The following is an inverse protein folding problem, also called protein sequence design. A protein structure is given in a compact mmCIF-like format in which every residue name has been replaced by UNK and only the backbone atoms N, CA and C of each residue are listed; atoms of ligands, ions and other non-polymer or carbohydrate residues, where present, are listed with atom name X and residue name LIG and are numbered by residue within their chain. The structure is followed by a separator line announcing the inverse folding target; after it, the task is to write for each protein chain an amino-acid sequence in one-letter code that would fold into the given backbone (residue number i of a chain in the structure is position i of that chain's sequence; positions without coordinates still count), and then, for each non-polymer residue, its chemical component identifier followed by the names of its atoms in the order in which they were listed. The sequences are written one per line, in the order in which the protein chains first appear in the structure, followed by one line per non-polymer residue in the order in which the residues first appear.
data_IF_845975781342
#
_entry.id   IF_845975781342
#
_cell.length_a   1.000
_cell.length_b   1.000
_cell.length_c   1.000
_cell.angle_alpha   90.00
_cell.angle_beta   90.00
_cell.angle_gamma   90.00
#
_symmetry.space_group_name_H-M   'P 1'
#
loop_
_entity.id
_entity.type
_entity.pdbx_description
1 polymer ?
#
# COMPACT_ATOMS: atom_id res chain seq x y z
N UNK A 1 -5.91 -5.84 9.21
CA UNK A 1 -5.90 -4.51 9.24
C UNK A 1 -5.63 -3.51 10.67
N UNK A 2 -5.32 -2.33 10.43
CA UNK A 2 -4.43 -1.66 11.94
C UNK A 2 -5.96 -1.77 12.78
N UNK A 3 -5.95 -1.77 13.55
CA UNK A 3 -7.32 -1.78 15.06
C UNK A 3 -7.55 -0.06 15.38
N UNK A 4 -8.17 0.34 15.33
CA UNK A 4 -8.63 1.67 15.50
C UNK A 4 -8.03 2.85 16.69
N UNK A 5 -7.74 2.28 17.65
CA UNK A 5 -6.94 2.64 19.02
C UNK A 5 -5.74 3.12 17.96
N UNK A 6 -4.91 2.21 17.10
CA UNK A 6 -3.63 2.81 16.88
C UNK A 6 -3.59 3.66 15.89
N UNK A 7 -4.70 3.63 14.85
CA UNK A 7 -4.87 4.38 13.82
C UNK A 7 -4.92 5.61 14.78
N UNK A 8 -6.24 6.00 15.82
CA UNK A 8 -5.89 6.97 16.67
C UNK A 8 -4.73 8.08 17.10
N UNK A 9 -3.82 6.72 17.82
CA UNK A 9 -2.86 7.53 18.10
C UNK A 9 -1.63 7.51 16.75
N UNK A 10 -1.59 6.80 15.54
CA UNK A 10 -1.07 7.38 14.20
C UNK A 10 -1.65 9.28 13.91
N UNK A 11 -3.04 9.16 14.14
CA UNK A 11 -3.31 10.35 14.05
C UNK A 11 -3.18 11.71 14.65
N UNK A 12 -2.64 11.26 15.90
CA UNK A 12 -2.54 12.08 16.69
C UNK A 12 -0.78 12.72 16.43
N UNK A 13 0.38 11.29 16.61
CA UNK A 13 1.23 11.63 16.18
C UNK A 13 1.89 12.29 14.88
N UNK A 14 1.21 12.15 14.05
CA UNK A 14 0.96 12.82 12.96
C UNK A 14 0.91 14.23 12.85
N UNK A 15 -0.31 14.69 13.63
CA UNK A 15 -0.88 15.99 13.75
C UNK A 15 0.65 16.64 14.64
N UNK A 16 0.48 15.93 15.47
CA UNK A 16 1.82 16.82 16.62
C UNK A 16 2.84 17.19 16.21
N UNK A 17 3.66 16.06 15.10
CA UNK A 17 5.00 16.49 14.52
C UNK A 17 4.34 17.29 13.52
N UNK A 18 3.68 16.87 12.46
CA UNK A 18 3.42 18.31 11.33
C UNK A 18 3.05 19.54 12.09
N UNK A 19 2.83 19.77 13.33
CA UNK A 19 2.83 21.38 14.14
C UNK A 19 4.14 21.57 14.55
N UNK A 20 4.98 20.90 15.30
CA UNK A 20 5.93 20.96 15.62
C UNK A 20 7.25 21.05 14.37
N UNK A 21 7.26 20.42 13.37
CA UNK A 21 7.94 20.44 12.61
C UNK A 21 7.30 21.64 11.41
N UNK A 22 6.63 22.63 12.02
CA UNK A 22 5.93 23.06 10.94
C UNK A 22 5.13 23.32 9.36
N UNK A 23 4.91 22.31 9.26
CA UNK A 23 4.89 21.85 7.96
C UNK A 23 4.03 22.33 6.76
N UNK A 24 4.51 23.18 5.82
CA UNK A 24 3.72 23.96 5.00
C UNK A 24 3.52 22.53 3.76
N UNK A 25 2.38 22.46 3.07
CA UNK A 25 2.15 21.05 1.71
C UNK A 25 2.53 19.61 2.25
N UNK A 26 2.99 18.75 1.70
CA UNK A 26 3.32 17.68 1.96
C UNK A 26 3.82 17.28 3.26
N UNK A 27 3.96 15.92 4.37
CA UNK A 27 4.09 15.13 5.28
C UNK A 27 4.26 14.03 4.67
N UNK A 28 4.99 12.62 4.77
CA UNK A 28 5.03 11.33 4.66
C UNK A 28 5.64 10.71 6.09
N UNK A 29 4.91 10.37 6.82
CA UNK A 29 5.40 9.44 8.01
C UNK A 29 5.20 8.26 7.69
N UNK A 30 6.27 7.60 8.75
CA UNK A 30 6.39 5.69 8.65
C UNK A 30 6.20 5.23 10.07
N UNK A 31 5.56 4.45 10.22
CA UNK A 31 5.19 4.08 11.56
C UNK A 31 5.29 2.43 11.83
N UNK A 32 5.64 2.07 12.68
CA UNK A 32 5.65 0.31 13.01
C UNK A 32 4.61 0.22 14.04
N UNK A 33 4.00 -1.09 14.56
CA UNK A 33 3.33 -1.23 15.74
C UNK A 33 3.97 -2.53 15.95
N UNK A 34 4.56 -2.83 17.63
CA UNK A 34 4.97 -3.64 18.06
C UNK A 34 4.42 -3.61 19.35
N UNK A 35 4.37 -4.92 19.96
CA UNK A 35 3.70 -5.42 21.38
C UNK A 35 2.48 -4.08 21.65
N UNK A 36 1.67 -3.85 20.75
CA UNK A 36 0.54 -2.79 21.19
C UNK A 36 1.13 -1.28 21.24
N UNK A 37 2.02 -1.03 20.57
CA UNK A 37 2.72 0.43 20.90
C UNK A 37 3.29 0.59 19.38
N UNK A 38 2.33 2.22 19.11
CA UNK A 38 3.35 2.85 18.11
C UNK A 38 4.17 3.59 17.96
N UNK A 39 5.22 3.18 16.73
CA UNK A 39 6.50 3.41 17.04
C UNK A 39 6.64 4.29 15.57
N UNK A 40 6.82 5.56 15.95
CA UNK A 40 7.69 6.36 14.47
C UNK A 40 8.77 5.61 14.00
N UNK A 41 9.00 5.71 12.90
CA UNK A 41 10.40 5.37 12.27
C UNK A 41 11.18 6.42 11.57
N UNK A 42 10.22 6.81 10.52
CA UNK A 42 10.51 8.14 9.96
C UNK A 42 9.79 9.40 9.50
N UNK A 43 10.08 10.10 9.65
CA UNK A 43 8.88 11.68 8.86
C UNK A 43 9.53 12.24 7.98
N UNK A 44 8.59 12.79 6.90
CA UNK A 44 9.86 13.08 5.46
C UNK A 44 8.99 14.37 5.31
N UNK A 45 8.73 15.71 5.65
CA UNK A 45 8.20 16.66 5.44
C UNK A 45 8.13 17.30 3.95
N UNK A 46 8.00 16.43 2.66
CA UNK A 46 8.01 16.37 1.83
C UNK A 46 7.30 15.47 0.89
N UNK A 47 6.81 15.84 -0.44
CA UNK A 47 6.30 15.12 -1.59
C UNK A 47 6.92 13.59 -0.93
N UNK A 48 6.20 12.46 -1.32
CA UNK A 48 6.80 10.87 -1.83
C UNK A 48 6.16 10.24 -3.19
N UNK A 49 6.78 9.16 -3.31
CA UNK A 49 6.31 8.46 -4.37
C UNK A 49 4.78 7.71 -3.97
N UNK A 50 4.68 7.94 -2.40
CA UNK A 50 3.02 7.66 -2.24
C UNK A 50 1.85 8.37 -2.73
N UNK A 51 2.56 9.79 -3.03
CA UNK A 51 1.57 11.07 -3.12
C UNK A 51 0.69 10.63 -4.65
N UNK A 52 1.20 10.13 -5.60
CA UNK A 52 0.09 10.03 -6.59
C UNK A 52 -0.49 8.26 -6.24
N UNK A 53 -0.58 7.38 -5.55
CA UNK A 53 -1.19 6.04 -5.25
C UNK A 53 -2.19 7.05 -4.19
N UNK A 54 -2.09 7.56 -2.86
CA UNK A 54 -3.21 8.00 -2.10
C UNK A 54 -3.67 9.16 -2.53
N UNK A 55 -3.52 10.22 -3.83
CA UNK A 55 -4.49 10.69 -4.89
C UNK A 55 -5.07 10.33 -5.22
N UNK A 56 -5.04 9.01 -6.01
CA UNK A 56 -5.76 8.10 -6.78
C UNK A 56 -7.08 7.37 -5.91
N UNK A 57 -6.43 6.97 -4.86
CA UNK A 57 -7.28 6.13 -3.88
C UNK A 57 -8.65 7.07 -3.02
N UNK A 58 -7.46 8.29 -3.35
CA UNK A 58 -8.95 9.20 -2.23
C UNK A 58 -9.76 10.25 -3.31
N UNK A 59 -9.59 10.05 -4.20
CA UNK A 59 -10.02 10.99 -5.30
C UNK A 59 -9.35 12.58 -5.26
N UNK A 60 -8.13 12.78 -4.10
CA UNK A 60 -7.84 14.68 -3.60
C UNK A 60 -6.53 14.48 -4.60
N UNK A 61 -6.91 15.21 -5.29
CA UNK A 61 -5.26 15.48 -6.03
C UNK A 61 -3.98 16.27 -4.84
N UNK A 62 -3.55 15.40 -3.95
CA UNK A 62 -2.68 16.13 -2.70
C UNK A 62 -1.72 16.99 -2.90
N UNK A 63 -0.77 16.48 -4.49
CA UNK A 63 -0.02 17.72 -4.64
C UNK A 63 -0.24 19.06 -5.22
N UNK A 64 -1.81 19.11 -6.23
CA UNK A 64 -2.17 20.62 -6.27
C UNK A 64 -2.86 21.19 -5.08
N UNK A 65 -3.51 20.32 -4.04
CA UNK A 65 -3.67 20.97 -2.76
C UNK A 65 -2.29 21.81 -2.01
N UNK A 66 -1.07 20.71 -1.98
CA UNK A 66 -0.28 21.26 -1.11
C UNK A 66 0.74 22.37 -2.04
N UNK A 67 0.70 22.33 -3.34
CA UNK A 67 1.40 23.53 -3.83
C UNK A 67 0.13 25.36 -3.76
N UNK A 68 -0.99 24.48 -3.61
CA UNK A 68 -1.89 26.00 -3.18
C UNK A 68 -1.80 26.40 -1.69
N UNK A 69 -1.58 25.24 -0.88
CA UNK A 69 -1.15 25.36 0.46
C UNK A 69 0.08 26.33 0.51
N UNK A 70 0.66 26.05 -0.29
CA UNK A 70 2.17 27.07 -0.31
C UNK A 70 2.21 28.31 -1.05
N UNK A 71 1.48 27.88 -1.98
CA UNK A 71 1.13 29.49 -2.15
C UNK A 71 0.34 30.72 -1.03
N UNK A 72 -0.27 29.98 0.23
CA UNK A 72 -0.51 31.02 1.12
C UNK A 72 -2.11 30.73 1.46
N UNK A 73 -2.86 29.58 0.26
CA UNK A 73 -4.37 28.98 1.19
C UNK A 73 -4.45 28.01 1.89
N UNK A 74 -5.33 28.59 2.81
CA UNK A 74 -6.04 27.60 3.77
C UNK A 74 -6.76 26.27 3.22
N UNK A 75 -6.73 25.41 4.28
CA UNK A 75 -6.79 24.07 3.82
C UNK A 75 -8.47 24.11 3.99
N UNK A 76 -9.28 25.08 5.11
CA UNK A 76 -10.45 24.84 4.44
C UNK A 76 -11.13 26.25 3.33
N UNK A 77 -10.74 26.71 2.45
CA UNK A 77 -10.57 27.25 1.20
C UNK A 77 -10.50 26.13 0.01
N UNK A 78 -9.89 24.97 0.44
CA UNK A 78 -9.67 23.87 -0.14
C UNK A 78 -10.38 22.64 -0.39
N UNK A 79 -11.21 22.61 0.63
CA UNK A 79 -12.21 21.39 1.34
C UNK A 79 -11.00 20.43 1.54
N UNK A 80 -10.05 20.49 2.22
CA UNK A 80 -8.87 19.56 2.32
C UNK A 80 -8.42 19.61 4.13
N UNK A 81 -9.75 20.11 5.21
CA UNK A 81 -9.44 19.90 6.47
C UNK A 81 -9.58 18.51 6.66
N UNK A 82 -10.87 17.88 5.93
CA UNK A 82 -11.31 16.66 6.59
C UNK A 82 -10.47 15.30 6.38
N UNK A 83 -10.35 14.02 6.55
CA UNK A 83 -9.85 12.92 6.44
C UNK A 83 -10.30 12.18 5.04
N UNK A 84 -10.26 11.51 4.72
CA UNK A 84 -10.95 10.94 3.04
C UNK A 84 -10.67 9.27 3.24
N UNK A 85 -11.44 8.62 3.45
CA UNK A 85 -11.60 7.44 3.89
C UNK A 85 -12.22 6.86 2.33
N UNK A 86 -11.73 5.90 1.55
CA UNK A 86 -12.77 5.47 0.55
C UNK A 86 -13.46 4.06 0.62
N UNK A 87 -14.01 4.01 0.32
CA UNK A 87 -15.46 2.46 1.04
C UNK A 87 -14.78 1.65 0.22
N UNK A 88 -13.23 1.26 -0.62
CA UNK A 88 -12.74 0.59 -1.02
C UNK A 88 -11.77 0.27 -0.99
N UNK A 89 -10.50 -1.14 -1.09
CA UNK A 89 -9.71 -1.54 -1.08
C UNK A 89 -9.39 -0.80 -2.16
N UNK A 90 -7.72 -0.28 -2.39
CA UNK A 90 -6.61 -0.27 -3.04
C UNK A 90 -5.45 -0.55 -2.32
N UNK A 91 -4.66 -1.32 -3.63
CA UNK A 91 -3.32 -2.25 -3.53
C UNK A 91 -2.90 -1.46 -4.17
N UNK A 92 -1.38 -0.89 -3.83
CA UNK A 92 -0.18 -0.78 -4.78
C UNK A 92 0.72 -1.77 -4.96
N UNK A 93 1.12 -1.88 -6.02
CA UNK A 93 2.04 -3.29 -6.53
C UNK A 93 3.66 -2.52 -6.91
N UNK A 94 4.71 -3.06 -6.43
CA UNK A 94 6.07 -2.60 -7.61
C UNK A 94 6.00 -3.58 -8.65
N UNK A 95 6.23 -2.71 -9.79
CA UNK A 95 6.88 -3.45 -10.88
C UNK A 95 8.08 -3.93 -11.03
N UNK A 96 8.75 -4.98 -11.73
CA UNK A 96 10.35 -5.56 -11.32
C UNK A 96 10.01 -5.72 -13.08
N UNK A 97 10.82 -5.04 -14.10
CA UNK A 97 11.28 -5.58 -15.17
C UNK A 97 12.30 -6.31 -15.14
N UNK A 98 12.32 -7.73 -14.33
CA UNK A 98 13.56 -8.68 -14.90
C UNK A 98 13.68 -9.47 -16.19
N UNK A 99 11.96 -9.66 -16.42
CA UNK A 99 11.70 -10.43 -17.76
C UNK A 99 12.32 -9.49 -19.06
N UNK A 100 12.37 -7.98 -18.59
CA UNK A 100 13.31 -7.08 -20.16
C UNK A 100 14.80 -6.96 -19.84
N UNK A 101 15.72 -7.66 -18.16
CA UNK A 101 16.61 -7.79 -18.07
C UNK A 101 17.14 -9.21 -18.05
N UNK A 102 17.37 -10.06 -18.25
CA UNK A 102 17.66 -11.44 -17.93
C UNK A 102 18.62 -11.72 -17.18
N UNK A 103 19.97 -10.78 -17.92
CA UNK A 103 21.26 -11.00 -16.28
C UNK A 103 21.25 -9.99 -15.13
N UNK A 104 19.77 -9.70 -14.78
CA UNK A 104 19.24 -9.18 -13.51
C UNK A 104 19.55 -10.43 -12.45
N UNK A 105 19.80 -10.12 -11.11
CA UNK A 105 19.72 -11.60 -10.28
C UNK A 105 17.86 -10.32 -9.72
N UNK A 106 16.97 -11.83 -10.05
CA UNK A 106 15.61 -11.27 -9.50
C UNK A 106 15.78 -11.84 -7.62
N UNK A 107 16.63 -11.47 -7.15
CA UNK A 107 16.77 -11.99 -5.70
C UNK A 107 16.07 -10.66 -5.06
N UNK A 108 15.17 -9.85 -4.70
CA UNK A 108 14.94 -8.77 -3.93
C UNK A 108 16.01 -8.38 -2.48
N UNK A 109 16.84 -7.20 -2.86
CA UNK A 109 18.15 -6.90 -1.24
C UNK A 109 17.44 -5.53 -0.88
N UNK A 110 18.12 -4.94 -0.22
CA UNK A 110 17.49 -3.38 0.28
C UNK A 110 17.95 -2.04 -1.15
N UNK A 111 18.51 -2.75 -2.33
CA UNK A 111 18.34 -2.03 -3.18
C UNK A 111 17.18 -1.83 -4.12
N UNK A 112 16.46 -0.64 -4.53
CA UNK A 112 15.55 -0.50 -5.01
C UNK A 112 15.93 -0.62 -6.91
N UNK A 113 15.17 -1.65 -7.04
CA UNK A 113 14.88 -2.78 -7.99
C UNK A 113 13.87 -2.29 -9.18
N UNK A 114 12.59 -1.79 -8.57
CA UNK A 114 11.22 -1.87 -9.37
C UNK A 114 11.73 -0.17 -10.26
N UNK A 115 10.99 -0.19 -11.20
CA UNK A 115 11.04 0.99 -12.13
C UNK A 115 9.54 1.21 -12.10
N UNK A 116 8.88 0.94 -11.39
CA UNK A 116 7.40 1.83 -11.41
C UNK A 116 6.06 1.24 -10.04
N UNK A 117 5.18 1.71 -9.69
CA UNK A 117 3.99 1.25 -9.46
C UNK A 117 2.60 1.51 -10.00
N UNK A 118 2.30 0.03 -9.46
CA UNK A 118 0.51 -0.05 -10.04
C UNK A 118 -0.57 -0.13 -9.30
N UNK A 119 -1.41 -0.01 -9.76
CA UNK A 119 -2.93 0.21 -8.31
C UNK A 119 -3.92 -0.82 -9.09
N UNK A 120 -4.47 -1.37 -8.16
CA UNK A 120 -5.88 -2.06 -8.14
C UNK A 120 -6.90 -1.77 -6.93
N UNK A 121 -7.78 -1.35 -7.28
CA UNK A 121 -9.24 -0.98 -6.44
C UNK A 121 -10.28 -2.17 -7.23
N UNK A 122 -10.86 -2.39 -5.15
CA UNK A 122 -11.79 -3.27 -5.49
C UNK A 122 -13.06 -3.15 -4.19
N UNK A 123 -13.94 -4.01 -4.31
CA UNK A 123 -15.29 -3.69 -3.17
C UNK A 123 -14.26 -4.90 -2.14
N UNK A 124 -13.79 -5.61 -2.34
CA UNK A 124 -13.04 -6.85 -1.75
C UNK A 124 -11.39 -6.21 -1.88
N UNK A 125 -10.91 -6.56 -0.55
CA UNK A 125 -9.10 -6.97 -0.93
C UNK A 125 -8.31 -7.89 -1.69
N UNK A 126 -9.15 -8.90 -2.24
CA UNK A 126 -9.17 -10.28 -3.18
C UNK A 126 -9.24 -9.30 -4.53
N UNK A 127 -10.25 -8.64 -4.66
CA UNK A 127 -10.88 -7.94 -5.82
C UNK A 127 -9.54 -7.08 -6.39
N UNK A 128 -8.96 -6.38 -5.43
CA UNK A 128 -8.20 -5.06 -5.73
C UNK A 128 -6.74 -5.66 -5.94
N UNK A 129 -6.21 -6.95 -4.60
CA UNK A 129 -5.20 -7.51 -5.18
C UNK A 129 -5.22 -8.00 -6.52
N UNK A 130 -5.83 -8.84 -6.71
CA UNK A 130 -5.99 -9.32 -8.49
C UNK A 130 -5.78 -8.15 -9.82
N UNK A 131 -6.45 -7.16 -9.60
CA UNK A 131 -6.29 -5.90 -10.19
C UNK A 131 -4.66 -5.39 -10.52
N UNK A 132 -4.31 -5.30 -9.20
CA UNK A 132 -2.89 -5.04 -8.93
C UNK A 132 -1.88 -5.80 -9.74
N UNK A 133 -2.16 -7.46 -9.43
CA UNK A 133 -1.45 -8.37 -10.06
C UNK A 133 -1.60 -8.07 -11.46
N UNK A 134 -2.64 -8.34 -12.19
CA UNK A 134 -2.79 -7.88 -13.62
C UNK A 134 -2.28 -6.79 -14.08
N UNK A 135 -2.68 -5.44 -13.13
CA UNK A 135 -1.40 -4.23 -13.71
C UNK A 135 -0.10 -4.60 -13.74
N UNK A 136 0.54 -5.40 -12.93
CA UNK A 136 2.24 -4.96 -12.73
C UNK A 136 2.46 -6.53 -14.07
N UNK A 137 1.58 -7.08 -14.68
CA UNK A 137 1.60 -8.10 -15.59
C UNK A 137 1.31 -9.48 -15.45
N UNK A 138 0.87 -9.48 -14.15
CA UNK A 138 1.21 -11.28 -13.44
C UNK A 138 -0.62 -11.50 -13.86
N UNK A 139 -0.22 -12.52 -14.53
CA UNK A 139 -1.68 -13.26 -14.40
C UNK A 139 -2.10 -14.46 -13.61
N UNK A 140 -2.89 -14.05 -12.68
CA UNK A 140 -2.64 -14.98 -11.56
C UNK A 140 -3.44 -16.74 -12.59
N UNK A 141 -3.52 -17.70 -12.50
CA UNK A 141 -3.64 -19.01 -13.40
C UNK A 141 -4.79 -19.10 -12.50
N UNK A 142 -5.85 -20.00 -13.69
CA UNK A 142 -7.62 -19.71 -13.30
C UNK A 142 -7.45 -21.37 -13.29
N UNK A 143 -6.68 -22.27 -13.62
CA UNK A 143 -6.73 -23.82 -13.70
C UNK A 143 -4.99 -24.21 -13.46
N UNK A 144 -5.09 -25.33 -13.78
CA UNK A 144 -3.69 -25.78 -13.64
C UNK A 144 -3.52 -27.16 -12.49
N UNK A 145 -2.24 -27.27 -12.12
CA UNK A 145 -1.63 -28.11 -11.16
C UNK A 145 -1.11 -26.61 -10.28
N UNK A 146 -1.27 -27.08 -8.59
CA UNK A 146 -0.75 -26.18 -7.89
C UNK A 146 0.34 -27.08 -7.12
N UNK A 147 1.47 -27.04 -6.84
CA UNK A 147 2.66 -27.41 -6.06
C UNK A 147 2.01 -26.28 -4.77
N UNK A 148 2.01 -26.88 -3.61
CA UNK A 148 2.13 -26.10 -2.26
C UNK A 148 3.54 -26.58 -1.22
N UNK A 149 4.73 -25.68 -1.26
CA UNK A 149 5.54 -26.02 -0.64
C UNK A 149 5.89 -24.78 0.75
N UNK A 150 5.31 -25.57 2.47
CA UNK A 150 5.34 -24.49 3.12
C UNK A 150 6.16 -24.90 4.74
N UNK A 151 6.57 -24.14 4.86
CA UNK A 151 7.38 -24.44 6.68
C UNK A 151 5.99 -25.52 7.77
N UNK A 152 6.53 -26.00 8.31
CA UNK A 152 5.95 -27.06 8.95
C UNK A 152 4.68 -26.47 9.94
N UNK A 153 5.26 -25.34 10.85
CA UNK A 153 4.58 -24.38 11.54
C UNK A 153 3.23 -23.91 10.55
N UNK A 154 2.99 -23.91 8.98
CA UNK A 154 1.88 -23.17 8.19
C UNK A 154 1.40 -24.03 7.09
N UNK A 155 1.66 -25.41 7.44
CA UNK A 155 1.45 -26.58 7.44
C UNK A 155 -0.52 -26.62 7.55
N UNK A 156 -1.09 -26.42 9.08
CA UNK A 156 -2.42 -26.74 8.67
C UNK A 156 -3.05 -25.64 8.03
N UNK A 157 -2.36 -24.05 7.99
CA UNK A 157 -3.53 -23.23 7.06
C UNK A 157 -3.38 -23.52 5.76
N UNK A 158 -2.06 -23.98 5.41
CA UNK A 158 -1.99 -24.39 3.97
C UNK A 158 -3.07 -25.57 3.49
N UNK A 159 -3.44 -26.21 4.25
CA UNK A 159 -4.18 -27.46 3.99
C UNK A 159 -5.71 -27.18 3.56
N UNK A 160 -6.04 -25.52 4.36
CA UNK A 160 -7.17 -25.05 4.09
C UNK A 160 -7.29 -24.34 2.76
N UNK A 161 -5.66 -23.93 2.30
CA UNK A 161 -5.45 -23.02 1.07
C UNK A 161 -5.97 -24.09 -0.09
N UNK A 162 -5.43 -25.82 0.05
CA UNK A 162 -5.49 -26.30 -0.73
C UNK A 162 -7.07 -26.88 -1.08
N UNK A 163 -7.40 -26.74 -0.44
CA UNK A 163 -8.64 -27.73 0.08
C UNK A 163 -9.55 -26.45 -0.90
N UNK A 164 -9.09 -24.97 -0.78
CA UNK A 164 -10.47 -23.89 -1.73
C UNK A 164 -9.65 -23.76 -2.96
N UNK A 165 -8.52 -24.51 -3.15
CA UNK A 165 -8.14 -24.49 -4.63
C UNK A 165 -8.73 -25.11 -5.83
N UNK A 166 -8.33 -26.79 -5.14
CA UNK A 166 -8.71 -27.75 -5.73
C UNK A 166 -10.52 -27.83 -5.55
N UNK A 167 -10.99 -27.28 -5.01
CA UNK A 167 -12.84 -26.63 -5.23
C UNK A 167 -12.89 -26.06 -6.41
N UNK A 168 -12.14 -25.14 -6.47
CA UNK A 168 -11.50 -24.19 -8.08
C UNK A 168 -11.30 -24.96 -9.30
N UNK A 169 -11.32 -25.77 -9.22
CA UNK A 169 -10.33 -27.19 -10.29
C UNK A 169 -8.80 -27.11 -10.16
N UNK A 170 -8.40 -26.74 -9.35
CA UNK A 170 -6.82 -26.98 -9.55
C UNK A 170 -6.57 -28.20 -9.25
N UNK A 171 -5.59 -29.35 -9.35
CA UNK A 171 -5.05 -30.37 -8.89
C UNK A 171 -3.83 -29.90 -7.95
N UNK A 172 -4.01 -30.46 -7.26
CA UNK A 172 -2.94 -29.76 -6.06
C UNK A 172 -1.69 -30.61 -5.55
#
# INVERSE_FOLDING_TARGET
LVAERHLATIRDYTRRIARALKVVGLMNAQYAIKDDVVYVLEVNPRASRTVPFVSKATGRQLAKIAARVMAGRKLADLDATEERVPPYFSVKEAVFPFAKFPDSDPILGPEMKSTGEVMGTGRTFGEAYAKSQAASGIRLPTRGVCLISVRDRDKESAIVIAGRLAERGFEI
#
